data_IF_034588467095
#
_entry.id   IF_034588467095
#
_cell.length_a   1.000
_cell.length_b   1.000
_cell.length_c   1.000
_cell.angle_alpha   90.00
_cell.angle_beta   90.00
_cell.angle_gamma   90.00
#
_symmetry.space_group_name_H-M   'P 1'
#
loop_
_entity.id
_entity.type
_entity.pdbx_description
1 polymer ?
#
# COMPACT_ATOMS: atom_id res chain seq x y z
N UNK A 1 0.97 3.05 22.92
CA UNK A 1 1.57 2.52 21.85
C UNK A 1 1.04 2.78 20.58
N UNK A 2 1.98 3.20 19.82
CA UNK A 2 1.39 3.69 18.49
C UNK A 2 1.69 2.26 17.28
N UNK A 3 0.65 2.29 16.78
CA UNK A 3 0.87 1.31 15.27
C UNK A 3 1.83 1.74 14.41
N UNK A 4 2.48 0.52 14.14
CA UNK A 4 3.09 0.82 12.99
C UNK A 4 2.93 0.35 11.48
N UNK A 5 2.55 0.17 10.05
CA UNK A 5 2.50 -0.27 9.40
C UNK A 5 3.81 -0.15 8.49
N UNK A 6 3.87 -1.40 7.53
CA UNK A 6 4.65 -1.28 5.85
C UNK A 6 3.86 -0.66 5.09
N UNK A 7 4.93 0.54 4.68
CA UNK A 7 4.64 0.97 3.12
C UNK A 7 4.43 -0.47 1.90
N UNK A 8 3.21 -0.15 1.30
CA UNK A 8 2.79 -1.27 0.51
C UNK A 8 3.85 -1.42 -0.54
N UNK A 9 4.27 -0.28 -0.89
CA UNK A 9 5.39 -0.10 -2.44
C UNK A 9 6.71 -0.26 -1.96
N UNK A 10 7.37 -0.09 -0.81
CA UNK A 10 8.34 -0.59 -0.53
C UNK A 10 8.87 -1.07 0.92
N UNK A 11 7.89 -1.06 1.94
CA UNK A 11 7.99 -1.90 2.84
C UNK A 11 8.56 -1.22 4.06
N UNK A 12 9.18 -0.05 4.08
CA UNK A 12 9.00 0.62 5.41
C UNK A 12 8.52 0.89 6.04
N UNK A 13 8.54 0.60 7.47
CA UNK A 13 7.83 0.98 8.57
C UNK A 13 7.83 2.12 8.92
N UNK A 14 6.50 2.73 9.21
CA UNK A 14 5.97 3.91 9.05
C UNK A 14 4.83 3.73 10.48
N UNK A 15 5.20 4.51 11.42
CA UNK A 15 4.21 5.20 12.50
C UNK A 15 2.92 5.71 11.85
N UNK A 16 1.93 5.25 13.06
CA UNK A 16 0.45 5.66 12.37
C UNK A 16 0.07 7.31 13.34
N UNK A 17 0.88 7.85 12.62
CA UNK A 17 0.49 9.08 13.83
C UNK A 17 0.26 10.22 12.52
N UNK A 18 -0.05 11.60 13.18
CA UNK A 18 -0.64 12.38 11.99
C UNK A 18 0.64 13.19 11.34
N UNK A 19 1.69 13.46 12.02
CA UNK A 19 3.22 13.78 10.98
C UNK A 19 3.46 13.13 10.02
N UNK A 20 2.90 11.45 10.08
CA UNK A 20 3.41 10.42 9.07
C UNK A 20 1.88 11.07 7.98
N UNK A 21 1.85 12.10 7.50
CA UNK A 21 0.94 12.59 5.95
C UNK A 21 0.75 11.66 5.33
N UNK A 22 1.28 10.60 4.72
CA UNK A 22 0.90 9.68 3.69
C UNK A 22 0.82 8.15 3.85
N UNK A 23 0.77 7.80 5.89
CA UNK A 23 0.57 7.10 5.82
C UNK A 23 -0.89 5.97 5.32
N UNK A 24 -0.53 4.94 4.68
CA UNK A 24 0.32 4.03 5.42
C UNK A 24 1.80 4.30 4.27
N UNK A 25 1.63 4.81 2.95
CA UNK A 25 3.19 5.22 2.69
C UNK A 25 3.84 5.90 3.57
N UNK A 26 5.14 5.70 3.05
CA UNK A 26 6.48 6.66 3.72
C UNK A 26 6.57 7.69 3.16
N UNK A 27 6.02 7.90 2.16
CA UNK A 27 6.41 8.90 1.01
C UNK A 27 5.46 9.50 -0.46
N UNK A 28 4.75 10.68 -0.56
CA UNK A 28 4.14 11.01 -1.28
C UNK A 28 4.12 10.12 -2.60
N UNK A 29 5.75 10.22 -3.29
CA UNK A 29 6.16 9.19 -4.33
C UNK A 29 5.01 7.55 -4.09
N UNK A 30 5.63 7.24 -3.41
CA UNK A 30 5.36 5.46 -2.93
C UNK A 30 3.41 5.28 -3.18
N UNK A 31 2.75 6.64 -2.30
CA UNK A 31 1.20 6.77 -2.90
C UNK A 31 0.74 6.84 -4.41
N UNK A 32 1.14 8.07 -4.81
CA UNK A 32 1.74 7.94 -6.06
C UNK A 32 1.52 7.11 -6.95
N UNK A 33 2.92 6.01 -6.79
CA UNK A 33 3.06 4.76 -7.36
C UNK A 33 1.97 3.66 -7.66
N UNK A 34 1.59 3.53 -6.38
CA UNK A 34 0.25 2.71 -6.22
C UNK A 34 -0.98 3.11 -6.56
N UNK A 35 -0.88 4.23 -6.67
CA UNK A 35 -2.04 4.89 -7.21
C UNK A 35 -1.78 4.89 -8.82
N UNK A 36 -1.05 4.54 -9.56
CA UNK A 36 -0.95 4.54 -10.82
C UNK A 36 -0.92 2.89 -10.97
N UNK A 37 -0.39 1.85 -9.77
CA UNK A 37 -0.73 0.24 -10.15
C UNK A 37 -2.01 -0.10 -10.45
N UNK A 38 -2.77 1.03 -9.43
CA UNK A 38 -4.12 0.62 -9.45
C UNK A 38 -4.88 1.03 -10.67
N UNK A 39 -4.69 2.09 -10.83
CA UNK A 39 -4.99 2.71 -12.40
C UNK A 39 -5.00 2.20 -13.82
N UNK A 40 -3.49 0.93 -13.41
CA UNK A 40 -3.33 0.82 -14.48
C UNK A 40 -3.56 -1.35 -14.59
N UNK A 41 -4.31 -1.25 -13.34
CA UNK A 41 -5.30 -2.63 -13.39
C UNK A 41 -4.28 -3.94 -13.32
N UNK A 42 -2.60 -3.53 -12.27
CA UNK A 42 -1.62 -3.97 -12.00
C UNK A 42 -2.06 -5.24 -10.71
N UNK A 43 -2.77 -4.70 -10.32
CA UNK A 43 -3.84 -5.27 -8.69
C UNK A 43 -4.52 -6.26 -9.14
N UNK A 44 -4.31 -7.90 -9.84
CA UNK A 44 -5.24 -8.80 -9.79
C UNK A 44 -5.71 -9.60 -8.81
N UNK A 45 -6.75 -9.91 -8.24
CA UNK A 45 -7.02 -11.53 -7.56
C UNK A 45 -7.26 -12.11 -8.70
N UNK A 46 -6.44 -13.50 -8.37
CA UNK A 46 -6.66 -14.27 -9.50
C UNK A 46 -7.91 -15.42 -9.05
N UNK A 47 -8.83 -15.44 -10.18
CA UNK A 47 -10.06 -16.41 -10.29
C UNK A 47 -9.76 -17.58 -9.99
N UNK A 48 -10.19 -18.08 -8.77
CA UNK A 48 -10.06 -19.36 -8.33
C UNK A 48 -11.09 -20.08 -8.42
N UNK A 49 -11.29 -21.01 -9.37
CA UNK A 49 -12.68 -21.94 -9.60
C UNK A 49 -12.83 -22.80 -8.06
N UNK A 50 -13.77 -22.81 -7.58
CA UNK A 50 -14.05 -23.82 -6.13
C UNK A 50 -14.35 -24.71 -6.81
N UNK A 51 -14.61 -25.07 -7.76
CA UNK A 51 -14.58 -26.96 -8.05
C UNK A 51 -13.86 -27.08 -8.78
N UNK A 52 -12.19 -26.62 -8.91
CA UNK A 52 -11.03 -26.90 -9.26
C UNK A 52 -10.75 -28.02 -7.83
#
# INVERSE_FOLDING_TARGET
>A
MMAIADCPTCGTKVEWIEASRFRPFCSERYKQIDLGAWAEEKYIIPAVNPLE
#
